data_IF_182391298143
#
_entry.id   IF_182391298143
#
_cell.length_a   1.000
_cell.length_b   1.000
_cell.length_c   1.000
_cell.angle_alpha   90.00
_cell.angle_beta   90.00
_cell.angle_gamma   90.00
#
_symmetry.space_group_name_H-M   'P 1'
#
loop_
_entity.id
_entity.type
_entity.pdbx_description
1 polymer ?
#
# COMPACT_ATOMS: atom_id res chain seq x y z
N UNK A 1 -15.25 -11.15 7.55
CA UNK A 1 -16.36 -11.06 6.40
C UNK A 1 -15.88 -9.52 5.89
N UNK A 2 -14.88 -9.65 4.62
CA UNK A 2 -14.64 -8.30 3.75
C UNK A 2 -15.72 -7.59 3.43
N UNK A 3 -15.11 -6.06 3.47
CA UNK A 3 -16.16 -5.49 3.35
C UNK A 3 -16.30 -5.09 1.43
N UNK A 4 -17.39 -4.86 0.66
CA UNK A 4 -17.47 -4.94 -0.40
C UNK A 4 -17.12 -3.51 -1.20
N UNK A 5 -16.71 -4.00 -2.79
CA UNK A 5 -16.02 -2.50 -3.27
C UNK A 5 -16.97 -2.05 -4.57
N UNK A 6 -18.25 -2.49 -4.32
CA UNK A 6 -19.26 -2.12 -5.38
C UNK A 6 -19.82 -1.02 -5.85
N UNK A 7 -19.06 0.19 -5.17
CA UNK A 7 -19.31 1.75 -5.60
C UNK A 7 -18.09 2.38 -5.97
N UNK A 8 -16.72 2.05 -5.49
CA UNK A 8 -15.63 2.41 -5.59
C UNK A 8 -15.19 2.38 -7.16
N UNK A 9 -14.56 2.91 -7.90
CA UNK A 9 -13.46 2.44 -8.85
C UNK A 9 -12.42 3.56 -8.21
N UNK A 10 -11.42 2.90 -8.12
CA UNK A 10 -9.81 2.79 -8.28
C UNK A 10 -9.26 4.43 -9.56
N UNK A 11 -8.73 4.97 -8.93
CA UNK A 11 -8.61 6.46 -9.94
C UNK A 11 -7.48 6.38 -10.03
N UNK A 12 -6.00 5.40 -9.26
CA UNK A 12 -4.81 5.39 -9.58
C UNK A 12 -4.60 4.76 -9.12
N UNK A 13 -3.12 4.21 -9.28
CA UNK A 13 -2.24 2.89 -8.97
C UNK A 13 -1.46 3.78 -8.12
N UNK A 14 -1.13 3.35 -6.67
CA UNK A 14 -0.46 3.79 -5.59
C UNK A 14 0.87 3.99 -6.44
N UNK A 15 2.35 3.48 -6.78
CA UNK A 15 2.74 4.82 -7.77
C UNK A 15 2.84 5.53 -8.54
N UNK A 16 1.69 5.56 -9.49
CA UNK A 16 1.14 7.06 -10.02
C UNK A 16 0.61 7.86 -9.46
N UNK A 17 0.64 8.02 -8.21
CA UNK A 17 0.17 9.45 -7.17
C UNK A 17 1.51 9.97 -7.19
N UNK A 18 1.08 11.44 -7.49
CA UNK A 18 2.19 12.64 -7.44
C UNK A 18 2.08 13.83 -7.51
N UNK A 19 2.91 14.53 -7.27
CA UNK A 19 2.36 16.36 -6.58
C UNK A 19 1.03 17.18 -7.62
N UNK A 20 1.20 16.13 -8.26
CA UNK A 20 0.33 16.88 -9.95
C UNK A 20 -1.39 16.79 -9.07
N UNK A 21 -1.33 16.13 -8.26
CA UNK A 21 -2.58 15.26 -8.09
C UNK A 21 -2.78 15.78 -6.74
N UNK A 22 -2.09 17.23 -6.22
CA UNK A 22 -2.29 17.55 -5.06
C UNK A 22 -3.62 18.19 -4.94
N UNK A 23 -4.47 17.96 -3.89
CA UNK A 23 -5.58 18.78 -3.84
C UNK A 23 -7.25 17.62 -4.30
N UNK A 24 -6.40 16.67 -5.13
CA UNK A 24 -7.43 15.55 -6.11
C UNK A 24 -7.80 14.76 -4.79
N UNK A 25 -9.05 14.53 -4.81
CA UNK A 25 -9.71 13.13 -4.63
C UNK A 25 -9.38 11.69 -5.20
N UNK A 26 -9.12 11.21 -4.58
CA UNK A 26 -8.19 9.78 -5.36
C UNK A 26 -8.41 8.93 -4.50
N UNK A 27 -9.10 7.50 -5.39
CA UNK A 27 -9.33 6.00 -4.65
C UNK A 27 -7.55 4.98 -5.19
N UNK A 28 -7.60 4.78 -3.99
CA UNK A 28 -6.69 4.15 -4.27
C UNK A 28 -6.60 2.49 -3.37
N UNK A 29 -6.19 1.46 -4.17
CA UNK A 29 -6.24 -0.16 -3.90
C UNK A 29 -5.30 -0.88 -3.42
N UNK A 30 -5.43 -1.86 -2.96
CA UNK A 30 -3.68 -2.54 -2.48
C UNK A 30 -3.26 -3.34 -1.32
N UNK A 31 -2.17 -3.54 -1.06
CA UNK A 31 -1.96 -4.12 -0.05
C UNK A 31 -1.44 -3.04 1.46
N UNK A 32 -1.81 -3.76 2.41
CA UNK A 32 -1.07 -2.67 3.80
C UNK A 32 0.38 -3.15 3.32
N UNK A 33 1.42 -2.94 3.88
CA UNK A 33 2.91 -3.02 3.42
C UNK A 33 3.23 -3.19 4.73
N UNK A 34 3.11 -1.89 5.69
CA UNK A 34 3.60 -1.37 6.65
C UNK A 34 2.67 -0.23 7.19
N UNK A 35 2.09 -0.50 9.06
CA UNK A 35 1.64 0.38 9.43
C UNK A 35 2.19 0.63 10.76
N UNK A 36 2.13 1.96 10.90
CA UNK A 36 3.54 2.86 12.15
C UNK A 36 2.01 3.80 13.06
N UNK A 37 2.34 3.62 14.00
CA UNK A 37 1.39 4.76 14.86
C UNK A 37 2.30 6.11 15.49
N UNK A 38 2.28 6.84 15.35
CA UNK A 38 3.36 7.76 15.64
C UNK A 38 2.48 9.32 16.02
N UNK A 39 2.76 10.02 17.29
CA UNK A 39 1.87 10.93 18.19
C UNK A 39 0.51 10.80 18.00
N UNK A 40 -0.01 9.26 18.05
CA UNK A 40 -1.83 9.11 18.07
C UNK A 40 -1.90 9.64 16.24
N UNK A 41 -1.11 9.46 15.13
CA UNK A 41 -1.43 9.63 13.79
C UNK A 41 -0.70 7.99 12.97
N UNK A 42 -2.00 7.33 12.54
CA UNK A 42 -1.66 6.38 11.77
C UNK A 42 -1.21 6.43 10.57
N UNK A 43 0.08 6.11 10.38
CA UNK A 43 0.87 5.87 8.85
C UNK A 43 0.61 4.32 8.19
N UNK A 44 0.26 4.40 7.27
CA UNK A 44 -0.03 3.70 6.52
C UNK A 44 0.91 3.44 4.74
N UNK A 45 1.57 2.62 4.61
CA UNK A 45 2.14 2.58 3.83
C UNK A 45 1.45 1.39 2.42
N UNK A 46 0.84 1.71 1.35
CA UNK A 46 0.16 0.85 0.96
C UNK A 46 0.60 0.67 -0.43
N UNK A 47 0.88 -0.78 -0.90
CA UNK A 47 1.82 -1.48 -2.03
C UNK A 47 0.61 -2.25 -3.19
N UNK A 48 0.68 -1.37 -4.00
CA UNK A 48 0.37 -2.42 -4.95
C UNK A 48 1.61 -2.81 -6.35
N UNK A 49 1.17 -3.05 -7.37
CA UNK A 49 2.11 -3.41 -8.14
C UNK A 49 3.08 -2.46 -8.99
N UNK A 50 2.48 -1.18 -8.63
CA UNK A 50 3.19 0.51 -9.49
C UNK A 50 4.32 0.94 -8.25
N UNK A 51 3.77 0.46 -7.59
CA UNK A 51 4.82 0.94 -5.95
C UNK A 51 3.86 1.17 -4.76
N UNK A 52 4.14 2.18 -3.97
CA UNK A 52 4.07 2.45 -2.71
C UNK A 52 3.55 3.70 -2.57
N UNK A 53 2.77 4.21 -1.90
CA UNK A 53 1.85 5.05 -1.42
C UNK A 53 1.63 5.58 0.19
N UNK A 54 2.14 6.31 1.17
CA UNK A 54 2.09 6.89 2.28
C UNK A 54 0.19 7.05 2.52
N UNK A 55 -0.75 6.66 3.01
CA UNK A 55 -1.55 7.29 3.84
C UNK A 55 -1.73 7.40 5.29
N UNK A 56 -2.17 8.47 5.52
CA UNK A 56 -2.02 9.39 6.98
C UNK A 56 -3.90 9.14 7.41
N UNK A 57 -4.04 8.70 8.65
CA UNK A 57 -4.98 8.33 9.28
C UNK A 57 -5.09 9.54 10.51
N UNK A 58 -5.75 10.50 10.88
CA UNK A 58 -6.10 11.53 11.72
C UNK A 58 -7.02 10.79 12.81
N UNK A 59 -7.02 11.54 13.99
CA UNK A 59 -8.09 10.99 14.77
C UNK A 59 -9.08 11.87 14.28
N UNK A 60 -9.12 13.26 14.27
CA UNK A 60 -9.92 14.14 13.50
C UNK A 60 -10.64 14.26 12.20
N UNK A 61 -10.04 12.68 11.80
CA UNK A 61 -10.95 12.44 10.67
C UNK A 61 -12.42 11.74 11.02
N UNK A 62 -12.45 11.68 11.90
CA UNK A 62 -13.76 10.50 12.50
C UNK A 62 -12.48 9.17 13.63
N UNK A 63 -13.66 8.69 14.49
CA UNK A 63 -13.21 7.62 15.39
C UNK A 63 -13.59 6.52 14.66
N UNK A 64 -14.41 6.32 13.93
CA UNK A 64 -15.05 4.88 13.22
C UNK A 64 -13.61 4.71 12.22
N UNK A 65 -13.06 5.64 11.64
CA UNK A 65 -12.01 5.94 10.63
C UNK A 65 -10.67 5.37 11.06
N UNK A 66 -10.67 5.91 12.46
CA UNK A 66 -9.39 5.74 12.99
C UNK A 66 -9.31 4.21 13.63
N UNK A 67 -10.23 3.93 14.31
CA UNK A 67 -10.49 2.64 14.99
C UNK A 67 -10.20 1.51 14.15
N UNK A 68 -10.74 1.38 12.98
CA UNK A 68 -10.42 0.68 11.74
C UNK A 68 -8.88 0.69 11.22
N UNK A 69 -8.28 1.99 10.97
CA UNK A 69 -6.91 2.12 11.15
C UNK A 69 -6.32 1.63 11.42
N UNK A 70 -6.94 1.36 12.84
CA UNK A 70 -5.82 0.73 13.92
C UNK A 70 -5.77 -0.77 14.22
N UNK A 71 -6.83 -1.27 13.18
CA UNK A 71 -6.98 -2.80 13.36
C UNK A 71 -6.24 -3.09 12.27
N UNK A 72 -5.60 -2.43 10.50
CA UNK A 72 -4.99 -2.97 10.55
C UNK A 72 -3.87 -3.97 10.51
N UNK A 73 -3.25 -5.05 9.21
CA UNK A 73 -2.34 -5.68 9.96
C UNK A 73 -1.81 -5.59 8.14
N UNK A 74 -0.45 -6.45 8.16
CA UNK A 74 0.41 -6.21 7.54
C UNK A 74 -0.50 -7.17 6.36
N UNK A 75 -0.44 -6.90 4.71
CA UNK A 75 -1.39 -7.94 3.57
C UNK A 75 -2.75 -7.56 3.50
N UNK A 76 -3.15 -7.16 4.44
CA UNK A 76 -4.73 -6.91 4.89
C UNK A 76 -4.61 -6.42 2.95
N UNK A 77 -6.04 -6.27 2.38
CA UNK A 77 -6.77 -5.84 1.28
C UNK A 77 -7.61 -4.95 1.59
N UNK A 78 -7.45 -3.69 1.06
CA UNK A 78 -7.92 -2.73 1.08
C UNK A 78 -8.28 -1.70 -0.11
N UNK A 79 -9.15 -0.80 0.05
CA UNK A 79 -9.87 0.31 -0.43
C UNK A 79 -9.78 1.51 0.02
N UNK A 80 -8.84 2.86 -0.41
CA UNK A 80 -9.18 4.07 0.39
C UNK A 80 -9.09 5.08 -0.26
N UNK A 81 -10.12 5.87 0.05
CA UNK A 81 -10.78 6.91 -0.88
C UNK A 81 -9.70 8.31 0.13
N UNK A 82 -9.15 9.33 -0.52
CA UNK A 82 -8.62 10.17 0.30
C UNK A 82 -8.38 11.54 -0.61
N UNK A 83 -7.50 12.51 0.04
CA UNK A 83 -7.23 13.61 -0.46
C UNK A 83 -5.47 13.87 -0.65
N UNK A 84 -5.01 13.88 -1.73
CA UNK A 84 -3.36 14.21 -1.70
C UNK A 84 -2.93 15.21 -1.34
N UNK A 85 -1.76 15.09 -0.30
CA UNK A 85 -1.56 16.35 0.17
C UNK A 85 0.28 16.44 -0.24
N UNK A 86 0.77 17.10 -0.02
CA UNK A 86 2.39 17.13 0.02
C UNK A 86 2.59 16.95 1.63
N UNK A 87 4.17 16.13 1.75
CA UNK A 87 4.53 15.80 2.73
C UNK A 87 5.12 17.03 3.34
N UNK A 88 5.01 17.17 5.07
CA UNK A 88 5.91 18.24 5.88
C UNK A 88 7.67 18.45 4.99
N UNK A 89 8.21 19.35 5.00
CA UNK A 89 9.11 19.45 4.67
C UNK A 89 10.57 17.99 5.28
N UNK A 90 9.93 17.73 6.26
CA UNK A 90 11.29 17.13 7.57
C UNK A 90 10.76 15.70 7.02
N UNK A 91 9.66 15.39 6.58
CA UNK A 91 9.13 13.80 6.74
C UNK A 91 9.19 13.45 5.08
N UNK A 92 9.53 14.23 4.11
CA UNK A 92 9.45 13.81 2.88
C UNK A 92 10.69 12.87 3.00
N UNK A 93 10.19 11.68 1.75
CA UNK A 93 10.94 10.15 1.81
C UNK A 93 11.50 9.96 0.36
N UNK A 94 12.85 10.53 -0.09
CA UNK A 94 13.75 10.22 -0.91
C UNK A 94 13.46 9.23 -1.75
N UNK A 95 13.54 7.65 -0.86
CA UNK A 95 13.16 6.47 -1.66
C UNK A 95 12.47 6.22 -1.96
N UNK A 96 11.37 6.73 -2.10
CA UNK A 96 10.05 6.47 -2.51
C UNK A 96 9.92 7.49 -3.73
N UNK A 97 9.38 6.96 -5.01
CA UNK A 97 9.00 7.78 -6.50
C UNK A 97 7.62 8.74 -5.60
N UNK A 98 6.82 8.49 -5.04
CA UNK A 98 6.21 9.09 -4.13
C UNK A 98 6.21 9.32 -2.81
N UNK A 99 7.29 9.46 -2.23
CA UNK A 99 7.75 9.89 -1.34
C UNK A 99 7.40 11.39 -0.76
N UNK A 100 7.31 12.81 -1.69
CA UNK A 100 6.67 13.96 -1.61
C UNK A 100 5.74 13.92 -1.32
N UNK A 101 4.68 13.16 -1.31
CA UNK A 101 3.21 13.20 -1.39
C UNK A 101 2.51 12.56 -0.38
N UNK A 102 1.26 12.75 0.50
CA UNK A 102 0.66 11.82 1.32
C UNK A 102 -0.79 11.52 1.19
N UNK A 103 -1.82 10.90 1.24
CA UNK A 103 -3.16 10.68 1.04
C UNK A 103 -3.65 10.55 2.49
N UNK A 104 -4.10 11.72 2.54
CA UNK A 104 -5.31 11.98 3.81
C UNK A 104 -6.45 11.48 3.60
N UNK A 105 -6.46 10.10 4.57
CA UNK A 105 -7.74 9.36 4.29
C UNK A 105 -8.98 9.68 5.05
N UNK A 106 -10.24 9.83 4.24
CA UNK A 106 -11.63 9.98 4.19
C UNK A 106 -12.34 8.90 4.35
N UNK A 107 -12.14 7.83 3.47
CA UNK A 107 -12.83 6.36 4.06
C UNK A 107 -11.67 5.39 3.13
N UNK A 108 -11.97 4.25 4.53
CA UNK A 108 -11.40 3.29 4.09
C UNK A 108 -12.66 2.09 4.33
N UNK A 109 -12.06 0.99 3.38
CA UNK A 109 -12.98 0.07 3.13
C UNK A 109 -11.67 -1.50 3.68
N UNK A 110 -11.62 -2.51 4.28
CA UNK A 110 -11.26 -3.63 4.38
C UNK A 110 -11.92 -4.88 3.70
N UNK A 111 -11.01 -4.64 2.35
CA UNK A 111 -11.85 -5.45 1.43
C UNK A 111 -11.63 -6.93 1.64
N UNK A 112 -10.34 -7.97 1.98
CA UNK A 112 -9.94 -9.29 2.63
C UNK A 112 -9.06 -8.85 3.82
N UNK A 113 -9.11 -9.80 5.35
CA UNK A 113 -8.05 -9.53 5.72
C UNK A 113 -7.21 -10.99 5.62
N UNK A 114 -6.02 -10.88 5.73
CA UNK A 114 -4.76 -11.78 5.30
C UNK A 114 -4.30 -12.10 7.07
N UNK A 115 -4.30 -13.74 6.94
CA UNK A 115 -3.49 -14.25 7.80
C UNK A 115 -1.96 -13.31 7.94
N UNK A 116 -1.14 -13.77 8.71
CA UNK A 116 0.46 -13.65 8.73
C UNK A 116 0.81 -14.19 8.00
N UNK A 117 1.49 -13.19 6.97
CA UNK A 117 2.30 -14.10 5.71
C UNK A 117 3.32 -14.71 5.98
N UNK A 118 3.92 -16.44 5.75
CA UNK A 118 5.25 -17.08 5.98
C UNK A 118 6.26 -16.30 5.40
N UNK A 119 6.05 -15.22 4.64
CA UNK A 119 7.52 -14.15 3.44
C UNK A 119 7.26 -13.23 3.73
N UNK A 120 7.82 -12.47 4.00
CA UNK A 120 8.22 -10.96 3.99
C UNK A 120 8.32 -10.08 2.37
N UNK A 121 7.29 -9.52 1.87
CA UNK A 121 7.25 -9.49 0.39
C UNK A 121 7.95 -8.17 0.23
N UNK A 122 9.35 -7.64 0.63
CA UNK A 122 10.14 -7.46 0.67
C UNK A 122 11.61 -8.33 0.06
N UNK A 123 12.58 -7.88 -0.69
CA UNK A 123 14.04 -8.19 -1.40
C UNK A 123 14.91 -8.71 -0.30
N UNK A 124 14.75 -7.92 0.72
CA UNK A 124 16.15 -8.41 1.88
C UNK A 124 15.67 -9.54 2.96
N UNK A 125 15.09 -10.63 2.82
CA UNK A 125 14.62 -11.29 3.21
C UNK A 125 15.63 -12.36 3.92
N UNK A 126 15.42 -12.82 5.29
CA UNK A 126 16.29 -14.16 5.69
C UNK A 126 15.22 -15.23 5.87
N UNK A 127 14.66 -15.14 4.33
CA UNK A 127 13.82 -16.52 4.37
C UNK A 127 14.40 -17.84 3.44
N UNK A 128 14.89 -19.06 3.86
CA UNK A 128 15.31 -19.65 3.70
C UNK A 128 14.65 -20.43 2.29
N UNK A 129 15.43 -20.74 1.57
CA UNK A 129 14.48 -21.28 -0.04
C UNK A 129 13.63 -22.00 -0.26
N UNK A 130 13.51 -23.53 0.69
CA UNK A 130 11.96 -24.10 0.92
C UNK A 130 11.21 -23.41 1.34
N UNK A 131 11.08 -22.50 2.18
CA UNK A 131 9.73 -22.08 2.34
C UNK A 131 9.41 -20.77 1.14
N UNK A 132 10.49 -20.31 0.47
CA UNK A 132 9.77 -19.09 -0.92
C UNK A 132 9.60 -20.44 -1.78
N UNK A 133 10.07 -21.76 -2.23
CA UNK A 133 9.57 -22.68 -3.18
C UNK A 133 8.20 -22.80 -2.73
N UNK A 134 7.87 -22.89 -1.14
CA UNK A 134 6.64 -23.44 -0.81
C UNK A 134 5.33 -22.26 -0.92
N UNK A 135 6.22 -20.86 -0.69
CA UNK A 135 5.41 -20.49 -0.97
C UNK A 135 5.20 -19.23 -2.37
N UNK A 136 5.70 -19.97 -3.10
CA UNK A 136 6.10 -19.50 -4.51
C UNK A 136 5.28 -18.46 -5.03
N UNK A 137 3.90 -18.36 -4.64
CA UNK A 137 2.91 -17.10 -5.06
C UNK A 137 3.42 -16.01 -4.17
N UNK A 138 3.74 -15.73 -3.01
CA UNK A 138 4.45 -14.68 -2.57
C UNK A 138 5.78 -13.88 -2.69
N UNK A 139 6.26 -15.17 -3.21
CA UNK A 139 8.09 -14.95 -3.28
C UNK A 139 8.10 -13.79 -4.52
N UNK A 140 6.90 -14.45 -5.41
CA UNK A 140 7.23 -13.40 -6.76
C UNK A 140 6.54 -12.83 -6.43
N UNK A 141 6.15 -11.87 -5.68
CA UNK A 141 5.29 -10.60 -5.15
C UNK A 141 6.61 -9.33 -4.91
N UNK A 142 7.53 -9.84 -4.46
CA UNK A 142 8.65 -9.64 -4.17
C UNK A 142 9.23 -8.44 -5.32
N UNK A 143 9.78 -7.21 -4.97
CA UNK A 143 9.82 -6.32 -6.40
C UNK A 143 10.82 -6.62 -6.90
N UNK A 144 11.79 -7.75 -6.85
CA UNK A 144 12.98 -8.35 -7.45
C UNK A 144 12.67 -9.02 -8.44
N UNK A 145 11.58 -9.99 -7.48
CA UNK A 145 11.42 -11.19 -8.87
C UNK A 145 9.41 -10.85 -9.56
N UNK A 146 9.09 -9.71 -9.33
CA UNK A 146 8.32 -9.25 -10.17
C UNK A 146 8.84 -8.03 -11.36
N UNK A 147 9.93 -8.00 -11.27
CA UNK A 147 10.90 -6.88 -12.27
C UNK A 147 11.30 -8.16 -12.45
N UNK A 148 12.10 -9.48 -12.28
CA UNK A 148 12.54 -10.15 -13.59
C UNK A 148 10.98 -11.17 -14.28
N UNK A 149 10.49 -11.29 -13.58
CA UNK A 149 9.06 -12.02 -13.98
C UNK A 149 8.75 -10.75 -15.45
N UNK A 150 8.51 -9.36 -15.34
CA UNK A 150 8.21 -8.60 -16.32
C UNK A 150 9.03 -7.91 -17.37
N UNK A 151 10.52 -8.11 -17.10
CA UNK A 151 11.39 -8.53 -17.79
C UNK A 151 11.13 -10.00 -18.76
N UNK A 152 11.36 -10.66 -18.42
CA UNK A 152 11.10 -12.38 -19.22
C UNK A 152 9.53 -12.05 -20.16
N UNK A 153 8.59 -11.79 -19.51
CA UNK A 153 7.78 -11.47 -20.45
C UNK A 153 7.70 -10.37 -21.75
N UNK A 154 8.69 -9.39 -21.38
CA UNK A 154 8.98 -8.41 -22.60
C UNK A 154 9.61 -9.26 -23.83
N UNK A 155 10.78 -10.20 -23.27
CA UNK A 155 11.49 -10.54 -24.14
C UNK A 155 11.26 -11.81 -24.27
N UNK A 156 9.69 -12.44 -24.27
CA UNK A 156 8.74 -13.62 -24.51
C UNK A 156 8.07 -12.97 -25.54
N UNK A 157 7.45 -11.94 -25.34
CA UNK A 157 6.57 -11.22 -26.82
C UNK A 157 7.38 -10.50 -28.04
N UNK A 158 8.86 -9.60 -27.73
CA UNK A 158 9.39 -9.22 -28.16
C UNK A 158 9.71 -10.25 -29.96
#
# INVERSE_FOLDING_TARGET
MGETIKDLKRTHLCGEVSKKDNEDKVTIMGWVQKRRDHGGVIFTDIRDRSGIVQVVFNPDSGKELFEKADSLRSEYVVAITGEVEPRPEGNINPELPTGEIEIKAEELRVLDAAETPPIQIEDNIDTGEDVRLKYRYLDLRRPKMTKLMGLRHKITKA
#
